data_IF_910999088619
#
_entry.id   IF_910999088619
#
_cell.length_a   1.000
_cell.length_b   1.000
_cell.length_c   1.000
_cell.angle_alpha   90.00
_cell.angle_beta   90.00
_cell.angle_gamma   90.00
#
_symmetry.space_group_name_H-M   'P 1'
#
loop_
_entity.id
_entity.type
_entity.pdbx_description
1 polymer ?
#
# COMPACT_ATOMS: atom_id res chain seq x y z
N UNK A 1 33.02 41.52 8.93
CA UNK A 1 33.26 40.65 7.87
C UNK A 1 31.84 39.66 7.70
N UNK A 2 31.74 39.64 6.86
CA UNK A 2 30.13 39.12 6.57
C UNK A 2 29.97 37.62 6.89
N UNK A 3 28.74 37.46 7.83
CA UNK A 3 28.72 35.83 8.66
C UNK A 3 28.11 35.10 7.11
N UNK A 4 29.13 34.43 6.60
CA UNK A 4 28.85 33.39 5.21
C UNK A 4 28.30 32.54 5.64
N UNK A 5 27.14 32.48 6.40
CA UNK A 5 26.66 31.29 6.71
C UNK A 5 26.32 30.44 5.68
N UNK A 6 26.24 29.19 5.62
CA UNK A 6 25.85 28.64 3.95
C UNK A 6 23.93 28.76 3.76
N UNK A 7 23.71 28.92 2.98
CA UNK A 7 22.88 29.46 2.84
C UNK A 7 21.51 28.09 1.84
N UNK A 8 20.57 27.38 2.48
CA UNK A 8 19.74 26.28 2.35
C UNK A 8 18.77 26.99 1.77
N UNK A 9 17.99 27.02 0.26
CA UNK A 9 16.33 26.80 -0.40
C UNK A 9 15.73 25.95 0.18
N UNK A 10 15.16 25.69 0.38
CA UNK A 10 13.70 24.28 0.44
C UNK A 10 12.74 25.06 -0.43
N UNK A 11 12.15 24.27 -1.47
CA UNK A 11 11.22 24.42 -2.18
C UNK A 11 10.07 23.68 -1.84
N UNK A 12 8.85 23.90 -1.51
CA UNK A 12 7.88 23.05 -0.87
C UNK A 12 8.05 22.64 0.69
N UNK A 13 6.90 22.09 1.49
CA UNK A 13 6.69 22.14 2.86
C UNK A 13 6.27 20.53 3.50
N UNK A 14 6.25 19.55 2.01
CA UNK A 14 5.79 18.16 2.29
C UNK A 14 6.64 17.39 3.30
N UNK A 15 6.26 15.78 3.42
CA UNK A 15 7.01 15.09 4.56
C UNK A 15 8.47 15.11 3.99
N UNK A 16 8.75 15.36 2.86
CA UNK A 16 10.08 15.43 1.95
C UNK A 16 10.73 16.59 3.15
N UNK A 17 10.32 17.79 2.92
CA UNK A 17 11.00 18.93 3.62
C UNK A 17 11.58 18.69 4.98
N UNK A 18 9.94 18.29 5.60
CA UNK A 18 9.84 18.13 7.27
C UNK A 18 11.17 16.90 7.39
N UNK A 19 11.19 16.33 6.79
CA UNK A 19 12.05 15.24 7.28
C UNK A 19 13.40 15.76 6.67
N UNK A 20 13.86 16.22 5.56
CA UNK A 20 15.02 17.03 5.59
C UNK A 20 15.20 17.67 6.82
N UNK A 21 14.75 18.54 6.82
CA UNK A 21 14.64 20.12 8.05
C UNK A 21 15.44 19.33 9.37
N UNK A 22 13.76 17.95 10.25
CA UNK A 22 14.20 17.94 10.98
C UNK A 22 15.80 17.10 11.03
N UNK A 23 16.21 16.87 10.25
CA UNK A 23 17.89 16.15 10.22
C UNK A 23 18.80 17.31 9.94
N UNK A 24 18.34 18.16 9.38
CA UNK A 24 19.67 19.31 9.57
C UNK A 24 19.42 19.94 10.73
N UNK A 25 18.32 20.41 11.53
CA UNK A 25 18.50 20.50 12.84
C UNK A 25 19.04 19.61 13.44
N UNK A 26 18.57 18.38 14.32
CA UNK A 26 19.01 17.75 14.74
C UNK A 26 21.01 17.61 14.34
N UNK A 27 22.04 17.94 13.12
CA UNK A 27 22.67 17.96 13.40
C UNK A 27 23.85 19.17 13.63
N UNK A 28 22.69 20.36 13.43
CA UNK A 28 23.38 21.29 14.57
C UNK A 28 22.72 21.46 15.38
N UNK A 29 21.99 20.92 16.08
CA UNK A 29 21.88 21.18 18.04
C UNK A 29 23.52 19.98 18.38
N UNK A 30 23.42 19.22 17.54
CA UNK A 30 24.36 18.37 18.02
C UNK A 30 26.03 18.90 17.66
N UNK A 31 26.35 20.00 16.89
CA UNK A 31 27.38 20.26 16.50
C UNK A 31 28.15 19.46 15.47
N UNK A 32 27.36 19.07 14.63
CA UNK A 32 28.16 17.96 13.72
C UNK A 32 28.06 18.77 12.13
N UNK A 33 27.15 19.89 12.01
CA UNK A 33 27.62 20.68 11.17
C UNK A 33 26.92 22.36 11.77
N UNK A 34 28.16 23.45 11.02
CA UNK A 34 27.86 24.65 11.04
C UNK A 34 26.31 25.35 10.84
N UNK A 35 25.88 26.43 11.67
CA UNK A 35 25.15 26.81 11.23
C UNK A 35 24.84 27.23 10.50
N UNK A 36 23.37 27.24 10.05
CA UNK A 36 22.53 27.38 8.36
C UNK A 36 21.78 28.24 8.24
N UNK A 37 22.10 29.75 7.12
CA UNK A 37 20.84 30.27 6.76
C UNK A 37 19.71 29.30 6.33
N UNK A 38 18.49 28.85 6.22
CA UNK A 38 17.42 28.27 5.90
C UNK A 38 16.24 28.69 5.57
N UNK A 39 15.69 28.84 4.31
CA UNK A 39 14.66 29.53 3.74
C UNK A 39 13.69 28.63 3.28
N UNK A 40 12.40 28.41 3.52
CA UNK A 40 11.14 27.46 3.24
C UNK A 40 10.30 28.23 2.10
N UNK A 41 10.22 27.80 0.53
CA UNK A 41 9.04 28.61 0.31
C UNK A 41 8.07 27.57 0.25
N UNK A 42 6.93 27.48 0.78
CA UNK A 42 5.60 26.63 -0.15
C UNK A 42 4.86 27.35 -0.49
N UNK A 43 3.79 27.30 -1.53
CA UNK A 43 2.73 27.86 -2.18
C UNK A 43 1.71 27.91 -1.00
N UNK A 44 0.94 26.59 -0.67
CA UNK A 44 0.25 26.74 -0.13
C UNK A 44 -0.19 27.65 1.57
N UNK A 45 -1.27 27.58 2.27
CA UNK A 45 -0.95 28.10 3.25
C UNK A 45 -0.60 27.31 4.42
N UNK A 46 -0.17 26.46 4.44
CA UNK A 46 0.05 25.51 4.95
C UNK A 46 0.62 24.21 5.01
N UNK A 47 1.92 23.66 5.88
CA UNK A 47 2.48 22.73 5.17
C UNK A 47 1.83 21.23 4.95
N UNK A 48 2.49 20.42 4.76
CA UNK A 48 1.97 18.98 4.49
C UNK A 48 1.53 18.15 2.74
N UNK A 49 1.41 19.18 1.78
CA UNK A 49 1.59 19.08 0.18
C UNK A 49 0.56 17.74 0.36
N UNK A 50 0.93 16.97 -0.24
CA UNK A 50 0.22 15.44 -0.08
C UNK A 50 -0.51 14.76 0.69
N UNK A 51 -0.02 14.98 2.20
CA UNK A 51 0.18 14.77 3.23
C UNK A 51 -0.78 15.24 4.09
N UNK A 52 -1.67 16.23 3.63
CA UNK A 52 -2.57 17.41 4.34
C UNK A 52 -3.94 16.47 4.27
N UNK A 53 -4.35 17.23 5.25
CA UNK A 53 -5.91 16.72 5.74
C UNK A 53 -6.97 18.15 5.15
N UNK A 54 -7.57 18.43 4.36
CA UNK A 54 -8.78 19.35 4.61
C UNK A 54 -9.97 18.85 5.31
N UNK A 55 -10.60 20.24 6.04
CA UNK A 55 -11.83 20.10 6.44
C UNK A 55 -12.95 20.76 5.99
N UNK A 56 -14.15 20.52 5.68
CA UNK A 56 -15.33 20.85 4.95
C UNK A 56 -16.13 22.13 6.16
N UNK A 57 -17.05 22.39 5.00
CA UNK A 57 -17.47 23.44 6.24
C UNK A 57 -18.92 22.88 6.77
N UNK A 58 -19.07 21.21 6.88
CA UNK A 58 -19.66 20.60 7.78
C UNK A 58 -19.51 19.76 8.64
N UNK A 59 -17.61 19.98 8.84
CA UNK A 59 -16.76 19.79 9.63
C UNK A 59 -16.41 18.22 9.19
N UNK A 60 -16.96 17.59 8.02
CA UNK A 60 -16.02 16.60 7.51
C UNK A 60 -14.49 16.84 7.41
N UNK A 61 -13.02 15.66 7.49
CA UNK A 61 -12.02 15.95 7.34
C UNK A 61 -11.71 15.15 6.47
N UNK A 62 -11.30 15.28 5.22
CA UNK A 62 -11.13 14.58 3.96
C UNK A 62 -9.08 14.93 3.46
N UNK A 63 -8.47 13.80 3.39
CA UNK A 63 -7.50 13.32 3.30
C UNK A 63 -6.96 13.35 1.43
N UNK A 64 -6.09 14.05 1.36
CA UNK A 64 -5.91 13.88 -0.11
C UNK A 64 -5.28 12.42 -0.64
N UNK A 65 -6.00 11.35 -0.32
CA UNK A 65 -6.40 9.63 -0.68
C UNK A 65 -5.99 9.05 0.88
N UNK A 66 -5.99 7.94 0.53
CA UNK A 66 -5.72 7.17 2.12
C UNK A 66 -4.36 7.36 2.87
N UNK A 67 -4.37 7.70 3.61
CA UNK A 67 -2.93 8.08 4.54
C UNK A 67 -2.90 6.98 5.53
N UNK A 68 -1.63 6.14 5.89
CA UNK A 68 -1.80 5.24 6.73
C UNK A 68 -0.25 5.03 7.00
N UNK A 69 -0.02 5.17 8.45
CA UNK A 69 1.40 5.06 9.15
C UNK A 69 1.76 3.68 9.51
N UNK A 70 2.02 2.67 8.81
CA UNK A 70 2.10 1.28 9.39
C UNK A 70 3.79 1.01 10.14
N UNK A 71 3.74 -0.28 10.52
CA UNK A 71 5.45 -0.37 10.90
C UNK A 71 6.36 -0.40 9.95
N UNK A 72 6.95 0.25 10.56
CA UNK A 72 8.52 1.03 9.76
C UNK A 72 10.05 0.40 10.53
N UNK A 73 10.73 0.49 9.24
CA UNK A 73 11.84 -0.10 9.85
C UNK A 73 12.68 1.16 9.83
N UNK A 74 12.39 2.39 10.20
CA UNK A 74 13.08 3.78 9.85
C UNK A 74 12.92 4.46 11.39
N UNK A 75 13.65 3.97 12.63
CA UNK A 75 13.43 4.28 13.78
C UNK A 75 13.61 5.84 13.66
N UNK A 76 14.12 6.96 12.87
CA UNK A 76 13.91 7.98 12.85
C UNK A 76 12.98 8.72 12.49
N UNK A 77 12.23 8.00 11.56
CA UNK A 77 10.89 8.24 10.83
C UNK A 77 9.70 8.46 12.15
N UNK A 78 10.19 7.44 12.74
CA UNK A 78 9.20 7.11 13.92
C UNK A 78 9.01 7.94 14.99
N UNK A 79 10.45 8.18 15.43
CA UNK A 79 10.65 9.42 16.52
C UNK A 79 10.37 10.42 15.79
N UNK A 80 10.18 11.07 14.87
CA UNK A 80 9.88 12.26 14.24
C UNK A 80 8.25 12.56 14.58
N UNK A 81 7.65 10.89 13.95
CA UNK A 81 6.13 11.26 14.07
C UNK A 81 5.59 11.52 15.81
N UNK A 82 6.29 10.41 16.57
CA UNK A 82 6.21 10.52 18.12
C UNK A 82 6.73 11.58 18.62
N UNK A 83 7.67 12.32 18.04
CA UNK A 83 7.79 14.22 18.71
C UNK A 83 6.74 15.21 18.31
N UNK A 84 6.12 14.74 17.17
CA UNK A 84 5.13 16.06 16.34
C UNK A 84 3.67 15.53 17.44
N UNK A 85 3.42 14.05 17.78
CA UNK A 85 1.81 13.71 17.73
C UNK A 85 2.29 12.20 18.39
N UNK A 86 2.07 12.96 19.77
CA UNK A 86 2.29 12.31 21.06
C UNK A 86 1.05 10.89 21.18
N UNK A 87 -0.11 10.95 21.09
CA UNK A 87 -0.75 9.87 21.29
C UNK A 87 -1.07 9.35 19.51
N UNK A 88 -1.07 8.09 19.42
CA UNK A 88 -1.62 7.38 18.22
C UNK A 88 -2.33 6.30 17.80
N UNK A 89 -2.45 6.27 17.62
CA UNK A 89 -4.31 5.29 17.05
C UNK A 89 -3.96 4.21 16.28
N UNK A 90 -4.16 3.00 17.16
CA UNK A 90 -3.73 1.34 16.42
C UNK A 90 -5.12 0.71 16.29
N UNK A 91 -5.08 -0.13 14.90
CA UNK A 91 -6.54 -0.96 14.73
C UNK A 91 -5.82 -1.96 13.87
N UNK A 92 -6.18 -3.18 13.18
CA UNK A 92 -6.01 -4.19 12.96
C UNK A 92 -6.62 -3.85 11.25
N UNK A 93 -5.84 -3.71 10.22
CA UNK A 93 -6.12 -3.85 9.02
C UNK A 93 -6.81 -5.03 8.61
N UNK A 94 -8.31 -4.84 8.12
CA UNK A 94 -8.81 -5.67 7.65
C UNK A 94 -9.12 -4.88 6.12
N UNK A 95 -8.14 -5.05 5.12
CA UNK A 95 -8.54 -5.11 4.03
C UNK A 95 -9.10 -6.12 3.32
N UNK A 96 -10.08 -5.66 2.87
CA UNK A 96 -10.95 -6.97 1.79
C UNK A 96 -11.08 -6.25 0.32
N UNK A 97 -11.41 -7.35 -0.72
CA UNK A 97 -11.32 -6.78 -2.50
C UNK A 97 -12.80 -7.28 -2.19
N UNK A 98 -13.64 -6.48 -3.19
CA UNK A 98 -14.90 -6.87 -3.43
C UNK A 98 -15.08 -7.76 -4.87
N UNK A 99 -15.41 -8.86 -4.62
CA UNK A 99 -15.17 -9.57 -6.03
C UNK A 99 -16.76 -9.79 -6.39
N UNK A 100 -17.96 -9.14 -6.38
CA UNK A 100 -19.02 -9.32 -6.69
C UNK A 100 -19.52 -9.81 -7.85
N UNK A 101 -18.40 -9.80 -9.37
CA UNK A 101 -18.33 -9.58 -10.31
C UNK A 101 -17.55 -11.45 -10.30
N UNK A 102 -17.05 -12.38 -9.37
CA UNK A 102 -16.65 -13.60 -9.56
C UNK A 102 -17.76 -14.52 -8.81
N UNK A 103 -17.83 -14.24 -7.44
CA UNK A 103 -18.61 -14.73 -6.53
C UNK A 103 -20.25 -14.88 -6.92
N UNK A 104 -20.52 -14.03 -7.27
CA UNK A 104 -22.03 -13.75 -7.05
C UNK A 104 -23.08 -14.40 -5.80
N UNK A 105 -22.52 -13.85 -4.86
CA UNK A 105 -23.25 -14.68 -3.19
C UNK A 105 -24.74 -13.46 -3.33
N UNK A 106 -25.78 -14.30 -2.54
CA UNK A 106 -26.52 -13.28 -2.50
C UNK A 106 -26.70 -12.71 -1.25
N UNK A 107 -25.50 -12.75 -0.09
CA UNK A 107 -25.50 -12.18 0.92
C UNK A 107 -24.17 -11.19 0.39
N UNK A 108 -24.01 -9.99 0.20
CA UNK A 108 -22.75 -9.13 -0.34
C UNK A 108 -21.82 -9.02 0.67
N UNK A 109 -21.44 -9.34 1.89
CA UNK A 109 -20.55 -9.89 2.62
C UNK A 109 -19.66 -11.19 2.26
N UNK A 110 -19.88 -11.77 1.31
CA UNK A 110 -19.60 -12.96 1.18
C UNK A 110 -19.09 -13.30 -0.18
N UNK A 111 -19.10 -11.93 -0.72
CA UNK A 111 -18.44 -11.27 -2.23
C UNK A 111 -17.45 -10.27 -1.87
N UNK A 112 -16.64 -10.40 -0.69
CA UNK A 112 -16.13 -9.89 -0.28
C UNK A 112 -14.72 -11.11 0.14
N UNK A 113 -13.45 -10.78 -0.47
CA UNK A 113 -11.94 -11.80 -0.59
C UNK A 113 -11.51 -10.28 0.57
N UNK A 114 -10.31 -11.64 1.52
CA UNK A 114 -9.16 -10.56 1.95
C UNK A 114 -8.25 -10.58 0.84
N UNK A 115 -7.66 -9.37 1.13
CA UNK A 115 -6.51 -8.60 0.48
C UNK A 115 -5.06 -9.14 1.12
N UNK A 116 -4.13 -9.66 0.45
CA UNK A 116 -4.14 -9.28 -1.25
C UNK A 116 -5.07 -10.70 -2.49
N UNK A 117 -5.77 -10.14 -3.16
CA UNK A 117 -6.08 -11.28 -4.23
C UNK A 117 -5.90 -12.50 -4.47
N UNK A 118 -4.74 -12.28 -4.52
CA UNK A 118 -4.09 -13.52 -5.22
C UNK A 118 -3.64 -14.19 -4.55
N UNK A 119 -3.83 -13.98 -2.96
CA UNK A 119 -4.28 -15.14 -1.98
C UNK A 119 -5.54 -15.77 -1.96
N UNK A 120 -6.39 -14.69 -2.46
CA UNK A 120 -7.88 -15.04 -1.63
C UNK A 120 -8.55 -16.46 -3.25
N UNK A 121 -7.70 -17.25 -3.96
CA UNK A 121 -7.93 -17.97 -4.80
C UNK A 121 -8.79 -18.92 -4.27
N UNK A 122 -8.75 -18.91 -2.72
CA UNK A 122 -9.46 -20.41 -2.06
C UNK A 122 -10.66 -19.99 -1.82
N UNK A 123 -11.38 -18.36 -2.03
CA UNK A 123 -12.68 -18.23 -1.64
C UNK A 123 -13.53 -18.08 -3.37
N UNK A 124 -12.61 -18.34 -4.55
CA UNK A 124 -13.78 -18.28 -6.12
C UNK A 124 -14.17 -19.63 -6.23
N UNK A 125 -15.27 -19.41 -7.25
CA UNK A 125 -16.18 -20.69 -7.50
C UNK A 125 -14.75 -21.54 -8.15
N UNK A 126 -15.42 -23.06 -7.55
CA UNK A 126 -14.63 -23.86 -8.11
C UNK A 126 -13.77 -23.89 -9.22
N UNK A 127 -14.38 -23.86 -10.60
CA UNK A 127 -14.09 -23.38 -11.92
C UNK A 127 -13.15 -22.87 -12.01
N UNK A 128 -13.57 -21.36 -11.30
CA UNK A 128 -11.91 -20.65 -11.39
C UNK A 128 -10.56 -20.53 -10.62
N UNK A 129 -11.86 -21.10 -9.28
CA UNK A 129 -10.62 -21.09 -8.48
C UNK A 129 -9.06 -22.35 -8.93
N UNK A 130 -10.07 -23.89 -9.42
CA UNK A 130 -9.02 -24.73 -10.89
C UNK A 130 -8.08 -24.57 -11.75
N UNK A 131 -8.77 -23.51 -12.46
CA UNK A 131 -7.93 -22.68 -13.48
C UNK A 131 -6.88 -21.43 -13.05
N UNK A 132 -6.85 -20.92 -11.81
CA UNK A 132 -6.20 -20.15 -11.23
C UNK A 132 -4.86 -21.26 -10.23
N UNK A 133 -5.57 -22.24 -10.11
CA UNK A 133 -4.28 -23.56 -9.38
C UNK A 133 -3.66 -23.79 -10.31
N UNK A 134 -4.26 -24.48 -11.45
CA UNK A 134 -3.51 -24.67 -12.67
C UNK A 134 -2.49 -24.13 -13.14
N UNK A 135 -2.84 -22.66 -13.66
CA UNK A 135 -2.09 -21.73 -13.83
C UNK A 135 -0.74 -21.61 -12.92
N UNK A 136 -0.90 -21.15 -11.73
CA UNK A 136 -0.21 -21.26 -10.42
C UNK A 136 1.25 -22.19 -10.48
N UNK A 137 0.52 -23.52 -10.91
CA UNK A 137 1.27 -24.71 -10.84
C UNK A 137 2.08 -24.60 -12.76
N UNK A 138 1.70 -24.65 -12.96
CA UNK A 138 2.18 -24.32 -14.38
C UNK A 138 3.26 -23.66 -14.53
N UNK A 139 3.67 -22.80 -13.91
CA UNK A 139 4.76 -21.57 -13.35
C UNK A 139 6.07 -22.69 -12.75
N UNK A 140 5.61 -23.40 -12.08
CA UNK A 140 7.16 -24.49 -11.79
C UNK A 140 7.33 -25.18 -12.88
N UNK A 141 7.06 -25.55 -13.73
CA UNK A 141 7.18 -26.47 -14.70
C UNK A 141 7.88 -25.45 -15.97
N UNK A 142 7.66 -24.21 -16.03
CA UNK A 142 7.75 -23.39 -17.08
C UNK A 142 9.36 -22.52 -16.21
N UNK A 143 10.44 -22.12 -17.49
CA UNK A 143 11.70 -21.87 -16.95
C UNK A 143 10.99 -20.69 -16.83
N UNK A 144 11.90 -19.44 -16.23
CA UNK A 144 11.37 -18.29 -15.61
C UNK A 144 12.31 -17.23 -16.08
N UNK A 145 10.95 -16.44 -17.17
CA UNK A 145 12.26 -15.57 -18.07
C UNK A 145 13.66 -14.69 -17.56
N UNK A 146 14.30 -14.61 -17.49
CA UNK A 146 15.63 -13.40 -17.19
C UNK A 146 14.91 -12.17 -16.74
N UNK A 147 13.98 -11.73 -17.60
CA UNK A 147 13.58 -10.50 -17.32
C UNK A 147 12.48 -10.29 -17.83
N UNK A 148 11.13 -9.53 -17.68
CA UNK A 148 10.12 -9.03 -18.09
C UNK A 148 10.12 -7.45 -18.66
N UNK A 149 9.32 -7.08 -19.93
CA UNK A 149 9.70 -5.66 -20.43
C UNK A 149 8.62 -5.02 -19.61
N UNK A 150 8.00 -5.54 -19.22
CA UNK A 150 6.36 -4.79 -18.48
C UNK A 150 5.61 -5.37 -17.42
N UNK A 151 4.79 -4.49 -16.99
CA UNK A 151 4.10 -5.16 -15.93
C UNK A 151 2.62 -5.96 -16.19
N UNK A 152 2.91 -6.26 -17.81
CA UNK A 152 1.85 -7.11 -18.41
C UNK A 152 2.43 -8.73 -18.30
N UNK A 153 3.72 -8.53 -18.79
CA UNK A 153 4.40 -9.83 -19.05
C UNK A 153 4.70 -10.37 -17.53
N UNK A 154 5.27 -9.38 -16.53
CA UNK A 154 5.32 -10.13 -15.02
C UNK A 154 3.79 -10.45 -14.59
N UNK A 155 3.47 -9.19 -14.36
CA UNK A 155 1.69 -10.29 -14.21
C UNK A 155 1.34 -11.49 -14.76
N UNK A 156 1.61 -11.59 -15.81
CA UNK A 156 0.75 -13.03 -16.41
C UNK A 156 1.83 -13.92 -15.86
N UNK A 157 2.73 -13.89 -15.84
CA UNK A 157 3.79 -14.89 -15.72
C UNK A 157 3.68 -15.21 -14.59
N UNK A 158 3.88 -14.30 -13.04
CA UNK A 158 3.62 -14.55 -11.93
C UNK A 158 1.91 -14.95 -11.72
N UNK A 159 1.05 -14.64 -11.99
CA UNK A 159 -0.31 -14.72 -11.82
C UNK A 159 -1.27 -16.10 -12.66
N UNK A 160 -0.65 -16.51 -13.57
CA UNK A 160 -1.45 -16.73 -14.67
C UNK A 160 -2.70 -15.37 -15.20
N UNK A 161 -3.53 -16.33 -16.27
CA UNK A 161 -4.20 -15.37 -17.32
C UNK A 161 -5.43 -14.79 -16.33
N UNK A 162 -5.84 -15.97 -15.90
CA UNK A 162 -7.03 -15.94 -15.03
C UNK A 162 -7.28 -14.86 -14.08
N UNK A 163 -6.06 -15.16 -13.25
CA UNK A 163 -5.61 -13.99 -12.01
C UNK A 163 -5.68 -12.65 -12.45
N UNK A 164 -4.84 -12.56 -14.21
CA UNK A 164 -4.69 -11.29 -14.18
C UNK A 164 -5.74 -10.48 -15.05
N UNK A 165 -6.94 -11.42 -15.56
CA UNK A 165 -8.02 -10.63 -16.29
C UNK A 165 -9.22 -10.36 -15.19
N UNK A 166 -9.39 -11.26 -13.94
CA UNK A 166 -10.09 -11.06 -13.28
C UNK A 166 -10.21 -10.20 -12.25
N UNK A 167 -8.75 -9.63 -11.95
CA UNK A 167 -8.23 -8.50 -10.82
C UNK A 167 -7.26 -7.51 -11.02
N UNK A 168 -5.96 -8.43 -11.69
CA UNK A 168 -4.46 -7.43 -11.73
C UNK A 168 -4.45 -6.65 -12.54
N UNK A 169 -4.85 -7.41 -13.65
CA UNK A 169 -5.57 -5.87 -14.87
C UNK A 169 -6.01 -4.97 -14.80
N UNK A 170 -7.71 -5.03 -14.47
CA UNK A 170 -8.73 -3.76 -14.16
C UNK A 170 -8.17 -3.27 -12.79
N UNK A 171 -8.26 -3.86 -11.78
CA UNK A 171 -7.25 -3.20 -10.73
C UNK A 171 -6.51 -2.09 -10.82
N UNK A 172 -5.04 -2.56 -11.75
CA UNK A 172 -4.30 -1.59 -11.26
C UNK A 172 -4.35 -0.46 -12.66
N UNK A 173 -4.94 -0.75 -14.15
CA UNK A 173 -5.37 -0.01 -14.90
C UNK A 173 -6.72 1.21 -14.89
N UNK A 174 -7.33 0.83 -13.23
CA UNK A 174 -8.81 1.76 -12.48
C UNK A 174 -7.08 2.34 -11.79
N UNK A 175 -6.20 2.43 -10.80
CA UNK A 175 -5.61 2.87 -10.01
C UNK A 175 -4.56 3.80 -10.85
N UNK A 176 -3.94 2.78 -11.91
CA UNK A 176 -2.60 3.84 -12.07
C UNK A 176 -3.17 4.85 -13.49
N UNK A 177 -4.65 4.61 -14.04
CA UNK A 177 -4.91 5.09 -15.37
C UNK A 177 -3.90 4.79 -16.64
N UNK A 178 -3.27 4.06 -16.46
CA UNK A 178 -2.66 3.43 -17.76
C UNK A 178 -2.56 1.64 -17.93
N UNK A 179 -2.37 1.88 -19.01
CA UNK A 179 -2.37 0.06 -19.69
C UNK A 179 -0.90 -0.62 -19.05
N UNK A 180 -0.81 -1.87 -18.95
CA UNK A 180 0.15 -2.13 -17.77
C UNK A 180 1.31 -2.70 -18.78
N UNK A 181 0.88 -2.77 -20.10
CA UNK A 181 2.02 -3.06 -21.12
C UNK A 181 3.21 -1.52 -21.43
N UNK A 182 2.14 -0.75 -21.33
CA UNK A 182 3.42 0.99 -20.44
C UNK A 182 3.88 1.13 -19.27
N UNK A 183 3.60 0.04 -18.20
CA UNK A 183 4.30 0.36 -17.04
C UNK A 183 5.90 -0.38 -17.02
N UNK A 184 6.55 -0.35 -16.63
CA UNK A 184 7.85 -1.15 -16.43
C UNK A 184 7.67 -1.84 -14.68
N UNK A 185 7.61 -3.28 -14.71
CA UNK A 185 8.26 -4.24 -13.81
C UNK A 185 9.09 -3.81 -12.68
N UNK A 186 10.00 -2.80 -12.57
CA UNK A 186 11.01 -2.56 -12.12
C UNK A 186 10.79 -2.51 -9.95
N UNK A 187 9.51 -1.61 -9.98
CA UNK A 187 9.03 -1.26 -8.79
C UNK A 187 8.37 -2.20 -8.21
N UNK A 188 7.98 -3.22 -9.15
CA UNK A 188 7.13 -4.91 -8.67
C UNK A 188 7.95 -5.41 -7.52
N UNK A 189 9.09 -5.65 -7.38
CA UNK A 189 10.32 -6.49 -7.15
C UNK A 189 10.14 -6.12 -5.33
N UNK A 190 8.82 -6.46 -4.20
CA UNK A 190 9.74 -5.96 -3.23
C UNK A 190 8.19 -5.36 -2.51
N UNK A 191 6.97 -5.00 -4.20
CA UNK A 191 5.38 -4.39 -3.76
C UNK A 191 4.01 -5.38 -3.67
N UNK A 192 4.77 -6.57 -4.43
CA UNK A 192 3.82 -7.73 -4.82
C UNK A 192 3.77 -8.62 -4.00
N UNK A 193 3.42 -9.08 -3.01
CA UNK A 193 3.09 -10.22 -2.39
C UNK A 193 3.49 -11.49 -3.44
N UNK A 194 3.96 -12.49 -2.58
CA UNK A 194 4.52 -13.39 -2.87
C UNK A 194 3.65 -14.48 -3.13
N UNK A 195 3.10 -14.93 -3.83
CA UNK A 195 1.99 -15.93 -3.94
C UNK A 195 2.71 -17.44 -3.41
N UNK A 196 1.98 -17.59 -2.35
CA UNK A 196 2.76 -19.04 -1.63
C UNK A 196 1.57 -19.94 -2.14
N UNK A 197 1.82 -20.48 -3.52
CA UNK A 197 1.08 -21.54 -4.34
C UNK A 197 0.73 -22.66 -2.68
N UNK A 198 1.38 -22.87 -2.42
CA UNK A 198 1.62 -24.31 -1.76
C UNK A 198 0.68 -24.08 0.04
N UNK A 199 0.24 -22.89 0.54
CA UNK A 199 -0.89 -22.23 1.26
C UNK A 199 -2.07 -22.19 0.59
N UNK A 200 -2.07 -22.04 -0.80
CA UNK A 200 -2.78 -21.34 -1.55
C UNK A 200 -4.21 -22.90 -1.93
N UNK A 201 -3.02 -23.80 -1.94
CA UNK A 201 -3.44 -25.23 -2.15
C UNK A 201 -3.97 -25.53 -0.94
N UNK A 202 -3.54 -25.88 0.43
CA UNK A 202 -4.21 -26.35 1.52
C UNK A 202 -4.97 -25.63 1.94
N UNK A 203 -5.36 -24.40 1.33
CA UNK A 203 -6.23 -23.41 2.06
C UNK A 203 -7.83 -23.87 1.36
N UNK A 204 -7.51 -24.46 -0.08
CA UNK A 204 -8.47 -24.84 -1.04
C UNK A 204 -8.91 -26.11 -1.27
N UNK A 205 -8.45 -27.18 0.21
CA UNK A 205 -9.29 -27.89 0.76
C UNK A 205 -10.30 -27.64 2.10
N UNK A 206 -10.23 -26.33 2.67
CA UNK A 206 -10.93 -26.09 3.37
C UNK A 206 -12.39 -25.41 3.06
N UNK A 207 -13.43 -25.49 3.92
CA UNK A 207 -14.89 -24.63 3.31
C UNK A 207 -14.81 -23.10 3.74
N UNK A 208 -15.69 -22.61 3.14
CA UNK A 208 -15.74 -21.56 3.61
C UNK A 208 -15.97 -20.74 4.69
N UNK A 209 -17.00 -21.42 5.71
CA UNK A 209 -16.63 -20.85 7.22
C UNK A 209 -15.24 -21.04 7.70
N UNK A 210 -14.50 -22.77 7.34
CA UNK A 210 -12.96 -22.48 8.05
C UNK A 210 -11.54 -21.60 7.73
N UNK A 211 -12.17 -20.45 5.84
CA UNK A 211 -10.92 -20.32 5.49
C UNK A 211 -11.47 -19.16 6.50
N UNK A 212 -12.56 -18.30 6.76
CA UNK A 212 -12.72 -17.13 7.65
C UNK A 212 -12.40 -17.25 8.77
N UNK A 213 -12.44 -18.55 9.60
CA UNK A 213 -11.88 -19.19 10.55
C UNK A 213 -10.22 -18.39 10.79
N UNK A 214 -9.39 -19.16 9.77
CA UNK A 214 -7.83 -19.05 9.20
C UNK A 214 -7.82 -17.69 9.26
N UNK A 215 -7.99 -16.99 8.76
CA UNK A 215 -8.01 -15.57 8.01
C UNK A 215 -8.16 -14.63 9.33
N UNK A 216 -9.07 -14.54 10.26
CA UNK A 216 -9.74 -14.23 11.84
C UNK A 216 -8.40 -13.99 12.44
N UNK A 217 -7.68 -15.36 12.53
CA UNK A 217 -6.46 -15.68 13.37
C UNK A 217 -5.11 -14.88 13.29
N UNK A 218 -5.10 -14.35 11.81
CA UNK A 218 -3.66 -14.05 10.96
C UNK A 218 -3.35 -12.25 11.14
N UNK A 219 -3.24 -11.77 11.69
CA UNK A 219 -2.06 -10.83 11.92
C UNK A 219 -2.64 -9.18 11.41
N UNK A 220 -2.31 -8.53 12.64
CA UNK A 220 -2.79 -7.25 12.98
C UNK A 220 -2.07 -5.79 12.18
N UNK A 221 -2.60 -5.06 11.66
CA UNK A 221 -1.87 -3.61 11.10
C UNK A 221 -2.33 -2.56 11.76
N UNK A 222 -1.50 -1.58 12.70
CA UNK A 222 -1.50 -0.39 13.08
C UNK A 222 -2.58 0.81 12.92
N UNK A 223 -3.58 1.38 13.12
CA UNK A 223 -4.23 2.79 12.58
C UNK A 223 -5.54 3.44 13.65
N UNK A 224 -6.33 4.26 13.46
CA UNK A 224 -7.32 4.51 14.37
C UNK A 224 -8.14 5.83 13.85
N UNK A 225 -9.52 5.86 13.83
CA UNK A 225 -10.71 6.95 14.07
C UNK A 225 -9.99 8.28 13.73
N UNK A 226 -10.99 8.97 12.97
CA UNK A 226 -11.90 9.77 13.20
C UNK A 226 -13.04 10.00 13.37
N UNK A 227 -14.18 10.56 14.18
CA UNK A 227 -15.61 10.50 14.14
C UNK A 227 -15.98 10.74 12.64
N UNK A 228 -16.25 9.58 11.47
CA UNK A 228 -17.44 9.84 10.42
C UNK A 228 -16.96 8.65 9.93
N UNK A 229 -18.19 8.02 9.67
CA UNK A 229 -18.43 7.29 8.39
C UNK A 229 -17.38 6.46 7.60
N UNK A 230 -17.36 4.77 8.07
CA UNK A 230 -17.35 3.73 7.11
C UNK A 230 -17.39 4.18 5.63
N UNK A 231 -16.48 4.54 4.49
CA UNK A 231 -17.21 4.07 3.29
C UNK A 231 -16.52 2.36 2.83
N UNK A 232 -17.32 2.01 1.87
CA UNK A 232 -17.99 0.80 1.97
C UNK A 232 -16.07 -0.19 1.52
#
# INVERSE_FOLDING_TARGET
MSDLRKRIIIIGAGPTAIGSLTRICELMDDKTIEPLDITIFERSSHPGGLASTVTDSHGFSWDLGVHITGATRYPAFLKTLQSAVPEWHCIERCVKADMTHVIHASNPQDNYVPYPVQSSVPYFPDEIKQKCLNELNARFSTEQPKEFTNFDEFSLYFFGKTLQDLFIRPYNQKVWTVPLEEMNCKWVKGRVPKVDVESIQQRSTLSLPELREYDSKSGISFFRQVLSFIFF
#
